data_IF_309335799784
#
_entry.id   IF_309335799784
#
_cell.length_a   1.000
_cell.length_b   1.000
_cell.length_c   1.000
_cell.angle_alpha   90.00
_cell.angle_beta   90.00
_cell.angle_gamma   90.00
#
_symmetry.space_group_name_H-M   'P 1'
#
loop_
_entity.id
_entity.type
_entity.pdbx_description
1 polymer ?
#
# COMPACT_ATOMS: atom_id res chain seq x y z
N UNK A 1 -13.89 8.75 3.95
CA UNK A 1 -13.44 7.49 5.04
C UNK A 1 -12.43 6.41 4.71
N UNK A 2 -11.82 6.44 5.64
CA UNK A 2 -10.12 5.07 5.25
C UNK A 2 -10.88 3.84 5.52
N UNK A 3 -10.48 3.06 5.33
CA UNK A 3 -10.71 1.51 5.15
C UNK A 3 -9.64 1.09 5.48
N UNK A 4 -9.35 0.73 7.10
CA UNK A 4 -8.25 -0.34 7.73
C UNK A 4 -8.15 -1.61 7.44
N UNK A 5 -7.33 -2.16 6.97
CA UNK A 5 -6.63 -3.08 6.66
C UNK A 5 -5.46 -4.17 7.35
N UNK A 6 -5.29 -4.94 8.18
CA UNK A 6 -4.63 -5.83 8.71
C UNK A 6 -3.93 -6.86 7.94
N UNK A 7 -2.72 -6.94 8.00
CA UNK A 7 -2.04 -7.65 7.15
C UNK A 7 -0.89 -8.31 8.21
N UNK A 8 -1.45 -9.72 7.91
CA UNK A 8 -1.19 -11.01 8.67
C UNK A 8 0.39 -11.42 9.02
N UNK A 9 0.61 -11.63 7.70
CA UNK A 9 1.32 -12.41 7.15
C UNK A 9 0.93 -13.85 6.04
N UNK A 10 -0.61 -13.97 6.42
CA UNK A 10 -0.88 -15.06 5.77
C UNK A 10 -1.73 -14.73 4.50
N UNK A 11 -2.24 -13.03 5.00
CA UNK A 11 -2.94 -12.21 3.20
C UNK A 11 -2.40 -11.81 3.00
N UNK A 12 -1.86 -11.64 1.99
CA UNK A 12 -1.66 -10.38 0.63
C UNK A 12 -2.03 -9.54 0.70
N UNK A 13 -1.13 -7.92 0.75
CA UNK A 13 -1.59 -7.16 0.43
C UNK A 13 -2.04 -6.55 -0.47
N UNK A 14 -2.08 -7.35 -1.34
CA UNK A 14 -2.98 -7.13 -2.70
C UNK A 14 -4.10 -7.85 -2.89
N UNK A 15 -4.82 -8.86 -1.70
CA UNK A 15 -6.05 -8.98 -1.77
C UNK A 15 -6.65 -8.14 -1.13
N UNK A 16 -6.20 -8.07 0.31
CA UNK A 16 -6.65 -6.89 1.23
C UNK A 16 -6.91 -5.40 0.36
N UNK A 17 -6.07 -4.71 -1.10
CA UNK A 17 -6.15 -3.28 -1.54
C UNK A 17 -7.53 -3.70 -2.22
N UNK A 18 -7.30 -4.99 -3.21
CA UNK A 18 -8.64 -5.01 -3.74
C UNK A 18 -10.27 -5.24 -3.15
N UNK A 19 -9.99 -5.49 -1.94
CA UNK A 19 -11.55 -5.85 -1.54
C UNK A 19 -12.00 -4.45 -0.86
N UNK A 20 -11.23 -3.24 -1.15
CA UNK A 20 -11.20 -2.14 -0.81
C UNK A 20 -11.94 -1.49 -1.63
N UNK A 21 -11.78 -1.96 -2.89
CA UNK A 21 -12.40 -1.48 -4.25
C UNK A 21 -13.90 -1.33 -4.57
N UNK A 22 -14.14 0.10 -4.64
CA UNK A 22 -15.65 0.82 -4.53
C UNK A 22 -16.11 0.74 -3.18
N UNK A 23 -15.46 0.91 -2.28
CA UNK A 23 -15.59 1.09 -0.88
C UNK A 23 -14.82 2.31 -0.70
N UNK A 24 -13.88 2.56 -0.63
CA UNK A 24 -13.31 3.97 -0.47
C UNK A 24 -12.15 3.83 -1.23
N UNK A 25 -11.38 5.23 -1.53
CA UNK A 25 -10.31 5.32 -2.33
C UNK A 25 -9.19 5.99 -1.47
N UNK A 26 -9.36 5.76 -0.03
CA UNK A 26 -8.41 5.82 0.88
C UNK A 26 -7.91 4.60 1.63
N UNK A 27 -7.05 3.91 1.54
CA UNK A 27 -6.77 2.20 2.48
C UNK A 27 -5.45 2.64 3.31
N UNK A 28 -6.10 2.23 4.07
CA UNK A 28 -4.51 2.40 5.60
C UNK A 28 -4.29 0.51 5.59
N UNK A 29 -3.09 0.39 5.50
CA UNK A 29 -2.83 -0.97 5.50
C UNK A 29 -1.14 -1.04 6.85
N UNK A 30 -2.19 -1.44 7.75
CA UNK A 30 -1.28 -2.07 9.11
C UNK A 30 -0.57 -3.08 8.89
N UNK A 31 0.54 -2.96 8.86
CA UNK A 31 1.63 -4.03 8.89
C UNK A 31 1.85 -4.96 9.81
N UNK A 32 1.42 -6.08 9.91
CA UNK A 32 2.09 -6.62 11.66
C UNK A 32 3.14 -7.67 11.55
N UNK A 33 3.57 -8.44 10.09
CA UNK A 33 4.37 -9.26 10.18
C UNK A 33 5.12 -8.86 9.23
N UNK A 34 6.50 -9.24 9.00
CA UNK A 34 7.75 -9.17 8.14
C UNK A 34 7.26 -9.06 6.64
N UNK A 35 6.42 -7.96 6.15
CA UNK A 35 6.14 -8.06 4.67
C UNK A 35 7.48 -7.46 3.37
N UNK A 36 8.09 -8.50 2.75
CA UNK A 36 8.85 -7.86 1.44
C UNK A 36 8.34 -6.55 1.50
N UNK A 37 9.46 -5.31 1.36
CA UNK A 37 9.18 -4.67 1.01
C UNK A 37 8.68 -4.12 -0.64
N UNK A 38 9.65 -5.29 -1.62
CA UNK A 38 9.17 -5.07 -2.95
C UNK A 38 7.84 -5.66 -3.34
N UNK A 39 7.29 -6.72 -2.93
CA UNK A 39 6.10 -7.38 -3.15
C UNK A 39 5.21 -6.27 -2.83
N UNK A 40 5.07 -5.96 -1.50
CA UNK A 40 4.28 -4.68 -0.82
C UNK A 40 4.33 -3.65 -1.88
N UNK A 41 5.42 -2.99 -2.52
CA UNK A 41 5.30 -1.97 -3.60
C UNK A 41 4.96 -2.38 -4.83
N UNK A 42 5.09 -3.50 -5.17
CA UNK A 42 4.19 -4.14 -6.23
C UNK A 42 2.80 -4.64 -6.25
N UNK A 43 2.00 -4.58 -4.69
CA UNK A 43 0.98 -4.85 -4.09
C UNK A 43 0.13 -3.61 -4.97
N UNK A 44 0.70 -2.39 -3.91
CA UNK A 44 0.06 -1.22 -3.95
C UNK A 44 0.05 -0.41 -5.27
N UNK A 45 1.06 -0.77 -6.28
CA UNK A 45 1.14 -0.53 -7.48
C UNK A 45 0.27 -1.00 -8.47
N UNK A 46 -0.34 -2.46 -8.25
CA UNK A 46 -1.38 -3.27 -8.63
C UNK A 46 -2.63 -2.40 -8.54
N UNK A 47 -2.73 -2.30 -7.20
CA UNK A 47 -4.42 -1.42 -6.45
C UNK A 47 -4.03 -0.20 -7.42
N UNK A 48 -3.34 0.59 -7.48
CA UNK A 48 -3.64 1.70 -8.24
C UNK A 48 -3.47 1.48 -9.61
N UNK A 49 -3.53 0.92 -10.09
CA UNK A 49 -3.87 0.30 -11.63
C UNK A 49 -5.29 -0.16 -11.40
N UNK A 50 -5.68 -1.11 -10.55
CA UNK A 50 -7.12 -1.73 -10.74
C UNK A 50 -8.19 -0.48 -10.14
N UNK A 51 -7.81 -0.20 -9.18
CA UNK A 51 -8.65 1.32 -9.05
C UNK A 51 -8.19 2.44 -9.39
N UNK A 52 -8.26 3.15 -10.39
CA UNK A 52 -8.24 4.81 -11.38
C UNK A 52 -8.77 5.69 -9.98
N UNK A 53 -9.68 5.44 -9.35
CA UNK A 53 -10.24 6.81 -8.41
C UNK A 53 -9.53 6.59 -6.95
N UNK A 54 -8.67 5.83 -6.97
CA UNK A 54 -7.61 5.54 -5.83
C UNK A 54 -6.95 6.56 -5.95
N UNK A 55 -6.71 7.52 -4.45
CA UNK A 55 -5.77 8.33 -4.39
C UNK A 55 -4.35 8.30 -3.43
N UNK A 56 -4.74 7.38 -2.27
CA UNK A 56 -3.88 7.13 -1.59
C UNK A 56 -3.92 6.14 -0.88
N UNK A 57 -2.65 5.33 -0.60
CA UNK A 57 -2.50 4.48 0.40
C UNK A 57 -1.74 4.72 1.46
N UNK A 58 -2.17 4.40 3.29
CA UNK A 58 -1.39 4.73 4.16
C UNK A 58 -0.84 3.48 5.06
N UNK A 59 0.28 3.62 4.82
CA UNK A 59 1.21 2.42 5.36
C UNK A 59 1.84 2.24 7.22
N UNK A 60 0.97 1.21 7.47
CA UNK A 60 1.53 1.43 9.01
C UNK A 60 2.25 0.72 9.26
N UNK A 61 3.88 0.69 9.60
CA UNK A 61 4.72 -0.21 10.17
C UNK A 61 5.49 -0.16 11.28
N UNK A 62 4.60 -0.49 12.86
CA UNK A 62 5.19 0.17 13.98
C UNK A 62 4.66 1.36 14.19
N UNK A 63 5.93 2.22 14.54
CA UNK A 63 5.39 3.42 14.90
C UNK A 63 5.74 4.30 13.91
N UNK A 64 5.98 3.33 12.47
CA UNK A 64 6.02 3.94 11.13
C UNK A 64 5.13 4.28 10.15
N UNK A 65 4.81 5.41 9.63
CA UNK A 65 3.90 5.87 8.44
C UNK A 65 4.37 6.34 7.65
N UNK A 66 3.77 5.67 6.01
CA UNK A 66 4.24 5.77 4.91
C UNK A 66 2.85 6.28 4.19
N UNK A 67 3.02 7.31 3.62
CA UNK A 67 1.72 7.70 2.54
C UNK A 67 2.03 7.69 1.03
N UNK A 68 1.74 6.59 0.36
CA UNK A 68 1.89 6.48 -1.15
C UNK A 68 0.57 7.22 -1.88
N UNK A 69 1.02 8.25 -2.74
CA UNK A 69 0.23 8.93 -3.02
C UNK A 69 0.07 8.06 -4.77
N UNK A 70 -0.51 8.43 -5.98
CA UNK A 70 -0.93 7.95 -7.08
C UNK A 70 0.30 8.58 -7.92
N UNK A 71 0.57 9.75 -7.72
CA UNK A 71 1.88 10.50 -8.25
C UNK A 71 2.87 9.75 -7.71
N UNK A 72 2.91 9.65 -6.91
CA UNK A 72 4.33 8.43 -5.69
C UNK A 72 4.41 7.19 -7.08
N UNK A 73 3.41 6.69 -6.93
CA UNK A 73 3.14 5.47 -7.95
C UNK A 73 3.86 5.43 -9.23
N UNK A 74 3.47 6.37 -9.69
CA UNK A 74 3.65 6.96 -11.45
C UNK A 74 5.30 7.43 -11.39
N UNK A 75 5.79 7.82 -10.36
CA UNK A 75 7.24 8.03 -10.95
C UNK A 75 8.46 6.98 -11.42
N UNK A 76 8.93 7.14 -11.77
CA UNK A 76 10.19 6.11 -12.72
C UNK A 76 11.28 5.23 -11.90
N UNK A 77 11.18 5.71 -10.80
CA UNK A 77 12.13 5.15 -9.52
C UNK A 77 11.10 4.65 -8.36
N UNK A 78 9.75 4.14 -8.67
CA UNK A 78 8.86 3.94 -7.73
C UNK A 78 8.81 3.00 -6.62
N UNK A 79 9.79 1.37 -7.10
CA UNK A 79 9.69 0.72 -6.29
C UNK A 79 11.12 0.95 -5.58
N UNK A 80 11.94 1.24 -6.37
CA UNK A 80 13.21 1.66 -5.27
C UNK A 80 13.11 2.83 -4.47
N UNK A 81 12.06 3.89 -4.68
CA UNK A 81 11.86 4.81 -3.57
C UNK A 81 10.64 4.21 -2.25
N UNK A 82 9.98 3.06 -2.79
CA UNK A 82 9.28 2.66 -2.11
C UNK A 82 10.34 2.02 -0.74
N UNK A 83 10.96 1.09 -1.33
CA UNK A 83 11.85 0.54 -0.47
C UNK A 83 12.34 0.95 0.24
N UNK A 84 13.26 2.10 -0.05
CA UNK A 84 13.76 3.34 0.57
C UNK A 84 13.04 3.90 1.82
N UNK A 85 11.91 4.45 1.68
CA UNK A 85 11.07 4.59 2.74
C UNK A 85 10.59 3.70 3.69
N UNK A 86 10.37 2.74 3.02
CA UNK A 86 9.56 1.51 4.42
C UNK A 86 10.79 1.06 5.22
N UNK A 87 12.18 0.86 4.64
CA UNK A 87 13.28 0.62 5.80
C UNK A 87 13.99 1.52 6.34
N UNK A 88 13.16 2.88 6.30
CA UNK A 88 14.01 3.92 6.80
C UNK A 88 13.13 3.76 8.28
#
# INVERSE_FOLDING_TARGET
MFDLKTISGKTSASSRLLESIGQTNHVVLNIVANYSPRLLAKDVQFYFEANKEAREVLIIKGSKFLSISRQFVEGKDYIKMFIKRYLK
#
